data_IF_277464807371
#
_entry.id   IF_277464807371
#
_cell.length_a   1.000
_cell.length_b   1.000
_cell.length_c   1.000
_cell.angle_alpha   90.00
_cell.angle_beta   90.00
_cell.angle_gamma   90.00
#
_symmetry.space_group_name_H-M   'P 1'
#
loop_
_entity.id
_entity.type
_entity.pdbx_description
1 polymer ?
#
# COMPACT_ATOMS: atom_id res chain seq x y z
N UNK A 1 -8.46 9.13 41.28
CA UNK A 1 -8.04 10.22 40.11
C UNK A 1 -8.47 9.56 38.69
N UNK A 2 -9.34 9.14 37.86
CA UNK A 2 -8.31 9.05 36.86
C UNK A 2 -9.11 9.87 36.05
N UNK A 3 -7.65 9.69 35.23
CA UNK A 3 -7.22 10.93 34.23
C UNK A 3 -7.87 10.83 32.90
N UNK A 4 -9.34 11.79 32.62
CA UNK A 4 -9.91 11.37 31.44
C UNK A 4 -8.77 11.67 30.23
N UNK A 5 -8.45 10.96 29.32
CA UNK A 5 -7.27 11.08 28.29
C UNK A 5 -8.41 11.92 27.31
N UNK A 6 -8.06 13.55 26.89
CA UNK A 6 -8.65 14.13 25.98
C UNK A 6 -8.24 13.55 24.22
N UNK A 7 -9.37 12.62 24.28
CA UNK A 7 -9.44 12.54 22.16
C UNK A 7 -8.93 13.73 21.54
N UNK A 8 -8.13 13.99 21.39
CA UNK A 8 -7.68 14.83 20.42
C UNK A 8 -8.39 15.13 18.92
N UNK A 9 -9.40 16.02 19.01
CA UNK A 9 -10.34 16.64 17.94
C UNK A 9 -8.82 17.05 16.66
N UNK A 10 -9.02 16.28 15.23
CA UNK A 10 -8.58 16.39 14.30
C UNK A 10 -7.28 16.30 14.39
N UNK A 11 -7.18 14.65 13.81
CA UNK A 11 -5.93 13.51 13.31
C UNK A 11 -5.11 14.84 12.28
N UNK A 12 -4.54 15.51 12.27
CA UNK A 12 -3.56 16.01 11.69
C UNK A 12 -3.13 14.46 10.98
N UNK A 13 -2.97 14.68 9.27
CA UNK A 13 -2.68 13.06 8.78
C UNK A 13 -0.75 13.05 9.29
N UNK A 14 -0.71 11.76 9.39
CA UNK A 14 0.38 11.38 10.35
C UNK A 14 1.63 11.74 9.07
N UNK A 15 2.95 12.26 10.06
CA UNK A 15 3.86 12.75 9.16
C UNK A 15 4.74 11.53 8.88
N UNK A 16 5.23 12.04 8.05
CA UNK A 16 6.17 10.56 7.13
C UNK A 16 7.67 11.10 6.77
N UNK A 17 8.29 9.98 6.63
CA UNK A 17 8.38 8.59 7.26
C UNK A 17 8.50 8.40 8.40
N UNK A 18 7.51 6.95 8.75
CA UNK A 18 7.27 6.50 10.46
C UNK A 18 8.95 5.84 10.68
N UNK A 19 8.94 6.08 11.85
CA UNK A 19 9.75 5.98 12.85
C UNK A 19 9.91 4.68 13.76
N UNK A 20 10.61 3.71 14.40
CA UNK A 20 10.35 2.97 15.43
C UNK A 20 10.31 3.82 16.57
N UNK A 21 9.40 3.61 17.42
CA UNK A 21 9.28 3.91 18.57
C UNK A 21 10.61 4.44 19.77
N UNK A 22 10.72 4.88 20.68
CA UNK A 22 12.06 4.90 21.53
C UNK A 22 12.19 3.70 22.36
N UNK A 23 10.98 3.06 22.88
CA UNK A 23 11.04 1.84 23.49
C UNK A 23 10.32 0.45 22.74
N UNK A 24 11.12 0.96 21.30
CA UNK A 24 11.10 -0.45 20.15
C UNK A 24 10.17 -1.35 19.89
N UNK A 25 8.76 -0.95 20.15
CA UNK A 25 7.49 -1.79 20.27
C UNK A 25 6.49 -1.58 19.48
N UNK A 26 6.73 -0.02 18.77
CA UNK A 26 5.49 0.33 17.86
C UNK A 26 6.23 1.53 16.93
N UNK A 27 5.27 1.87 16.14
CA UNK A 27 5.95 3.16 15.10
C UNK A 27 5.23 4.75 15.68
N UNK A 28 6.33 5.52 15.37
CA UNK A 28 5.71 6.68 15.74
C UNK A 28 5.77 7.26 14.08
N UNK A 29 5.01 8.70 14.10
CA UNK A 29 5.38 9.58 13.34
C UNK A 29 6.09 10.78 13.28
N UNK A 30 6.56 11.80 12.48
CA UNK A 30 7.80 12.67 12.43
C UNK A 30 7.28 13.38 14.02
N UNK A 31 6.28 13.95 14.21
CA UNK A 31 5.85 14.38 15.58
C UNK A 31 5.92 13.36 16.72
N UNK A 32 6.28 12.21 16.68
CA UNK A 32 6.23 11.33 18.07
C UNK A 32 4.76 11.05 18.09
N UNK A 33 3.85 11.23 17.37
CA UNK A 33 2.09 10.48 17.52
C UNK A 33 2.56 8.80 17.26
N UNK A 34 1.86 8.17 17.92
CA UNK A 34 1.61 6.70 18.12
C UNK A 34 0.84 6.27 16.44
N UNK A 35 1.56 5.40 15.68
CA UNK A 35 0.92 4.72 14.46
C UNK A 35 0.80 3.09 14.58
N UNK A 36 -0.75 2.96 14.24
CA UNK A 36 -0.99 1.66 14.21
C UNK A 36 -1.16 1.76 12.56
N UNK A 37 -0.58 0.41 12.61
CA UNK A 37 -0.76 -0.35 11.30
C UNK A 37 -2.09 -1.06 10.87
N UNK A 38 -3.39 -0.37 10.74
CA UNK A 38 -4.59 -1.05 10.10
C UNK A 38 -4.37 -1.45 9.01
N UNK A 39 -4.07 -2.56 8.76
CA UNK A 39 -3.26 -3.16 7.32
C UNK A 39 -4.67 -3.94 6.43
N UNK A 40 -5.09 -3.69 5.48
CA UNK A 40 -5.15 -4.97 4.35
C UNK A 40 -4.12 -5.22 3.58
N UNK A 41 -4.11 -6.40 2.82
CA UNK A 41 -2.94 -6.69 1.91
C UNK A 41 -4.12 -7.76 0.51
N UNK A 42 -4.59 -6.61 -0.81
CA UNK A 42 -4.83 -6.57 -1.89
C UNK A 42 -3.60 -6.52 -2.84
N UNK A 43 -3.39 -7.70 -2.37
CA UNK A 43 -1.72 -7.90 -3.35
C UNK A 43 -1.68 -7.88 -5.00
N UNK A 44 -2.76 -7.86 -5.30
CA UNK A 44 -2.23 -7.85 -7.37
C UNK A 44 -2.88 -6.37 -7.50
N UNK A 45 -3.29 -5.56 -6.59
CA UNK A 45 -4.32 -4.78 -7.01
C UNK A 45 -3.66 -3.96 -8.31
N UNK A 46 -2.48 -3.74 -8.32
CA UNK A 46 -1.72 -2.84 -9.09
C UNK A 46 -2.30 -3.37 -10.69
N UNK A 47 -1.84 -4.81 -11.08
CA UNK A 47 -2.04 -4.85 -12.32
C UNK A 47 -3.70 -5.76 -12.61
N UNK A 48 -4.32 -6.07 -11.29
CA UNK A 48 -6.05 -6.83 -11.36
C UNK A 48 -6.80 -6.02 -11.59
N UNK A 49 -6.69 -4.97 -11.17
CA UNK A 49 -7.48 -3.75 -11.44
C UNK A 49 -7.76 -2.61 -12.60
N UNK A 50 -8.54 -1.97 -13.05
CA UNK A 50 -8.44 -1.05 -13.54
C UNK A 50 -8.18 0.24 -12.51
N UNK A 51 -7.94 1.68 -12.88
CA UNK A 51 -7.62 2.47 -11.95
C UNK A 51 -9.17 2.73 -11.28
N UNK A 52 -10.23 2.92 -11.82
CA UNK A 52 -11.21 3.15 -11.26
C UNK A 52 -11.62 2.33 -11.05
N UNK A 53 -11.26 0.99 -10.59
CA UNK A 53 -12.04 -0.14 -9.87
C UNK A 53 -10.81 0.18 -8.19
N UNK A 54 -9.79 -0.05 -8.92
CA UNK A 54 -8.76 0.06 -7.72
C UNK A 54 -9.18 1.86 -6.56
N UNK A 55 -9.14 2.73 -7.13
CA UNK A 55 -10.20 3.57 -6.58
C UNK A 55 -11.31 3.35 -5.52
N UNK A 56 -12.44 2.97 -6.28
CA UNK A 56 -13.65 2.17 -5.55
C UNK A 56 -13.16 1.44 -4.15
N UNK A 57 -12.11 0.14 -4.32
CA UNK A 57 -11.28 -0.61 -3.67
C UNK A 57 -10.72 0.28 -2.38
N UNK A 58 -10.13 1.32 -2.70
CA UNK A 58 -9.11 1.83 -1.61
C UNK A 58 -10.23 3.09 -0.94
N UNK A 59 -11.13 3.70 -1.67
CA UNK A 59 -12.47 4.44 -0.98
C UNK A 59 -13.32 3.68 0.20
N UNK A 60 -14.06 2.56 0.01
CA UNK A 60 -14.45 1.73 0.89
C UNK A 60 -13.22 1.23 1.66
N UNK A 61 -11.52 0.88 1.56
CA UNK A 61 -10.71 0.92 2.48
C UNK A 61 -10.82 2.02 3.94
N UNK A 62 -11.00 2.80 3.24
CA UNK A 62 -10.93 4.49 3.99
C UNK A 62 -12.13 3.90 5.10
N UNK A 63 -13.43 4.05 4.03
CA UNK A 63 -14.83 3.94 5.24
C UNK A 63 -14.43 2.71 5.98
N UNK A 64 -14.00 1.92 5.90
CA UNK A 64 -13.66 0.97 6.81
C UNK A 64 -12.35 1.29 8.21
N UNK A 65 -11.75 1.97 7.77
CA UNK A 65 -10.66 2.66 8.97
C UNK A 65 -9.17 1.89 8.73
N UNK A 66 -9.38 1.32 7.44
CA UNK A 66 -8.01 0.73 7.31
C UNK A 66 -6.64 2.05 6.84
N UNK A 67 -5.35 1.81 7.10
CA UNK A 67 -4.66 3.28 6.77
C UNK A 67 -3.61 2.77 6.06
N UNK A 68 -3.43 1.47 5.87
CA UNK A 68 -2.27 0.52 5.31
C UNK A 68 -2.92 -0.50 4.38
N UNK A 69 -2.17 -0.37 2.92
CA UNK A 69 -2.34 -1.79 2.43
C UNK A 69 -1.09 -2.32 1.87
N UNK A 70 -0.74 -3.59 1.74
CA UNK A 70 0.21 -4.55 1.51
C UNK A 70 0.29 -4.98 -0.21
N UNK A 71 0.67 -4.49 -0.59
CA UNK A 71 0.98 -4.67 -2.20
C UNK A 71 2.09 -5.41 -3.15
N UNK A 72 2.17 -5.86 -3.60
CA UNK A 72 2.95 -6.53 -4.60
C UNK A 72 3.08 -5.77 -5.39
N UNK A 73 4.41 -4.74 -5.58
CA UNK A 73 4.96 -3.60 -6.88
C UNK A 73 4.44 -4.56 -8.21
N UNK A 74 5.43 -5.65 -7.99
CA UNK A 74 5.68 -6.47 -9.31
C UNK A 74 5.27 -7.62 -9.29
N UNK A 75 4.17 -8.23 -10.51
CA UNK A 75 4.09 -9.90 -10.29
C UNK A 75 5.07 -10.79 -9.71
N UNK A 76 4.76 -11.73 -9.09
CA UNK A 76 5.50 -12.98 -8.72
C UNK A 76 5.34 -13.89 -9.57
N UNK A 77 6.12 -14.19 -10.17
CA UNK A 77 5.97 -15.38 -11.26
C UNK A 77 5.94 -16.70 -11.04
N UNK A 78 4.39 -17.22 -12.10
CA UNK A 78 4.95 -18.47 -12.40
C UNK A 78 3.98 -18.86 -14.15
N UNK A 79 4.54 -19.38 -14.86
CA UNK A 79 3.63 -19.38 -16.14
C UNK A 79 4.12 -19.16 -17.40
N UNK A 80 5.80 -18.36 -17.15
CA UNK A 80 6.31 -18.41 -18.48
C UNK A 80 5.56 -17.06 -19.44
N UNK A 81 6.65 -17.25 -20.50
CA UNK A 81 5.98 -15.72 -21.37
C UNK A 81 4.55 -15.25 -21.89
N UNK A 82 4.03 -16.20 -21.56
CA UNK A 82 2.82 -16.29 -22.15
C UNK A 82 1.80 -16.19 -21.06
N UNK A 83 1.90 -15.89 -20.11
CA UNK A 83 0.75 -16.05 -18.55
C UNK A 83 0.05 -14.49 -18.51
N UNK A 84 -1.28 -14.78 -18.29
CA UNK A 84 -1.60 -12.96 -18.22
C UNK A 84 -1.55 -12.30 -17.19
N UNK A 85 -1.23 -12.87 -15.90
CA UNK A 85 -0.67 -12.36 -15.36
C UNK A 85 0.48 -10.96 -15.51
N UNK A 86 1.19 -11.46 -16.09
CA UNK A 86 2.36 -10.43 -16.29
C UNK A 86 2.22 -9.32 -16.87
N UNK A 87 0.70 -8.70 -17.80
CA UNK A 87 0.12 -7.85 -18.16
C UNK A 87 -0.79 -6.93 -17.03
N UNK A 88 -0.72 -5.95 -16.73
CA UNK A 88 -1.73 -5.00 -16.11
C UNK A 88 -3.05 -5.37 -17.08
N UNK A 89 -4.94 -5.05 -16.53
CA UNK A 89 -5.79 -4.86 -16.92
C UNK A 89 -5.97 -4.26 -18.44
N UNK A 90 -4.67 -3.35 -18.75
CA UNK A 90 -4.65 -2.47 -20.02
C UNK A 90 -3.51 -3.45 -21.16
N UNK A 91 -3.19 -4.44 -20.91
CA UNK A 91 -2.60 -5.68 -21.71
C UNK A 91 -0.82 -4.73 -21.41
N UNK A 92 -0.52 -3.71 -20.53
CA UNK A 92 0.65 -3.26 -20.52
C UNK A 92 1.52 -4.58 -19.32
N UNK A 93 3.03 -4.41 -20.20
CA UNK A 93 3.92 -5.20 -19.15
C UNK A 93 4.73 -3.75 -18.66
N UNK A 94 5.17 -4.72 -17.43
CA UNK A 94 6.31 -3.52 -16.92
C UNK A 94 7.90 -3.09 -17.36
N UNK A 95 7.92 -4.83 -17.60
CA UNK A 95 9.37 -4.79 -18.12
C UNK A 95 9.22 -5.62 -19.39
N UNK A 96 10.32 -5.22 -20.57
CA UNK A 96 10.62 -6.22 -21.26
C UNK A 96 10.78 -7.44 -21.18
N UNK A 97 11.59 -7.70 -20.52
CA UNK A 97 12.55 -8.66 -19.84
C UNK A 97 11.97 -9.20 -18.40
N UNK A 98 11.10 -10.04 -17.85
CA UNK A 98 10.73 -10.15 -16.49
C UNK A 98 12.22 -10.31 -15.26
N UNK A 99 13.85 -10.38 -15.94
CA UNK A 99 14.61 -10.57 -15.39
C UNK A 99 15.33 -8.64 -15.20
N UNK A 100 15.27 -8.66 -16.92
CA UNK A 100 15.95 -7.11 -16.52
C UNK A 100 15.04 -5.82 -15.87
N UNK A 101 15.35 -5.30 -14.93
CA UNK A 101 14.79 -3.99 -14.37
C UNK A 101 15.04 -2.62 -15.16
N UNK A 102 15.99 -3.22 -16.25
CA UNK A 102 16.22 -2.21 -16.58
C UNK A 102 15.79 -1.75 -18.19
N UNK A 103 14.89 -2.49 -18.87
CA UNK A 103 14.34 -2.47 -19.70
C UNK A 103 12.89 -1.90 -19.69
N UNK A 104 12.42 -0.63 -19.09
CA UNK A 104 11.12 -0.44 -19.00
C UNK A 104 10.30 -0.62 -19.97
N UNK A 105 9.19 -0.75 -19.84
CA UNK A 105 8.15 -0.45 -21.39
C UNK A 105 7.39 0.96 -21.07
N UNK A 106 7.96 1.34 -22.19
CA UNK A 106 6.97 3.21 -22.19
C UNK A 106 5.27 3.21 -21.98
N UNK A 107 4.57 3.77 -21.30
CA UNK A 107 3.12 3.50 -21.27
C UNK A 107 2.59 4.23 -22.48
#
# INVERSE_FOLDING_TARGET
MVGLASVAQGADSPGFPLKISDNHRYLVDQAGRPFLIHGDSPWEIIWQLKKEEATEYLDHRVVQGFNTVLVNLIPDKVGGNNHPWTKNRYGAQVFRDPNDFTTAVPE
#
